data_IF_568111534138
#
_entry.id   IF_568111534138
#
_cell.length_a   1.000
_cell.length_b   1.000
_cell.length_c   1.000
_cell.angle_alpha   90.00
_cell.angle_beta   90.00
_cell.angle_gamma   90.00
#
_symmetry.space_group_name_H-M   'P 1'
#
loop_
_entity.id
_entity.type
_entity.pdbx_description
1 polymer ?
#
# COMPACT_ATOMS: atom_id res chain seq x y z
N UNK A 1 -15.05 -9.38 -28.81
CA UNK A 1 -13.69 -8.65 -27.90
C UNK A 1 -12.72 -8.99 -29.35
N UNK A 2 -11.60 -7.99 -28.93
CA UNK A 2 -10.54 -7.59 -29.57
C UNK A 2 -9.06 -8.24 -29.15
N UNK A 3 -9.45 -8.74 -27.19
CA UNK A 3 -9.20 -8.96 -26.50
C UNK A 3 -8.89 -10.49 -25.91
N UNK A 4 -8.08 -11.29 -26.17
CA UNK A 4 -8.86 -12.52 -25.33
C UNK A 4 -9.00 -13.35 -24.27
N UNK A 5 -9.58 -13.98 -23.75
CA UNK A 5 -9.76 -14.23 -22.78
C UNK A 5 -8.82 -14.00 -20.97
N UNK A 6 -7.73 -14.72 -21.69
CA UNK A 6 -6.91 -14.61 -20.42
C UNK A 6 -6.20 -13.11 -19.82
N UNK A 7 -6.43 -12.48 -21.18
CA UNK A 7 -5.83 -10.84 -21.14
C UNK A 7 -7.04 -10.00 -20.21
N UNK A 8 -8.56 -10.26 -20.53
CA UNK A 8 -9.63 -10.17 -20.04
C UNK A 8 -9.18 -10.53 -18.47
N UNK A 9 -9.34 -11.53 -18.61
CA UNK A 9 -9.76 -12.24 -17.13
C UNK A 9 -8.22 -11.22 -16.06
N UNK A 10 -7.23 -11.44 -16.77
CA UNK A 10 -5.85 -11.38 -15.96
C UNK A 10 -5.99 -9.38 -15.14
N UNK A 11 -6.74 -8.50 -16.47
CA UNK A 11 -7.77 -7.13 -16.29
C UNK A 11 -8.44 -7.14 -14.80
N UNK A 12 -9.65 -8.21 -15.30
CA UNK A 12 -10.47 -8.01 -14.24
C UNK A 12 -10.17 -9.01 -12.84
N UNK A 13 -8.97 -9.60 -12.63
CA UNK A 13 -8.22 -9.89 -11.55
C UNK A 13 -7.64 -8.62 -10.82
N UNK A 14 -7.58 -7.50 -11.50
CA UNK A 14 -6.88 -6.42 -10.96
C UNK A 14 -7.49 -5.36 -10.43
N UNK A 15 -8.96 -5.31 -11.02
CA UNK A 15 -10.17 -4.54 -10.39
C UNK A 15 -9.83 -4.35 -8.62
N UNK A 16 -9.70 -3.39 -7.76
CA UNK A 16 -9.96 -3.37 -6.75
C UNK A 16 -11.61 -3.56 -6.28
N UNK A 17 -12.03 -4.83 -5.43
CA UNK A 17 -13.00 -5.07 -4.91
C UNK A 17 -13.36 -4.79 -3.18
N UNK A 18 -14.22 -3.69 -3.37
CA UNK A 18 -14.77 -3.35 -1.70
C UNK A 18 -14.75 -4.94 -0.61
N UNK A 19 -14.03 -4.73 0.21
CA UNK A 19 -14.33 -5.91 0.93
C UNK A 19 -14.19 -5.74 2.55
N UNK A 20 -15.56 -6.26 2.54
CA UNK A 20 -15.89 -6.25 4.27
C UNK A 20 -15.61 -7.65 4.68
N UNK A 21 -14.39 -7.86 5.48
CA UNK A 21 -14.34 -9.40 6.03
C UNK A 21 -14.74 -10.04 7.12
N UNK A 22 -15.47 -8.90 8.02
CA UNK A 22 -16.62 -9.54 8.79
C UNK A 22 -18.17 -10.05 8.01
N UNK A 23 -17.96 -10.32 6.85
CA UNK A 23 -18.95 -10.76 6.21
C UNK A 23 -18.71 -11.86 5.00
N UNK A 24 -17.21 -11.64 4.88
CA UNK A 24 -16.35 -12.77 4.05
C UNK A 24 -15.36 -13.51 4.43
N UNK A 25 -15.80 -14.71 4.45
CA UNK A 25 -14.86 -15.79 5.05
C UNK A 25 -13.70 -16.49 4.51
N UNK A 26 -12.59 -16.56 4.57
CA UNK A 26 -11.64 -17.15 3.99
C UNK A 26 -12.52 -18.61 3.54
N UNK A 27 -12.12 -19.25 2.10
CA UNK A 27 -12.97 -20.02 1.57
C UNK A 27 -12.79 -21.57 1.90
N UNK A 28 -10.99 -21.55 2.50
CA UNK A 28 -10.48 -23.00 3.16
C UNK A 28 -11.23 -22.84 4.42
N UNK A 29 -11.36 -21.94 5.10
CA UNK A 29 -11.95 -22.15 6.45
C UNK A 29 -13.56 -21.88 6.52
N UNK A 30 -14.61 -21.87 5.40
CA UNK A 30 -15.44 -21.84 5.41
C UNK A 30 -16.30 -22.97 5.74
N UNK A 31 -17.26 -23.03 6.35
CA UNK A 31 -17.88 -24.37 7.17
C UNK A 31 -18.91 -24.78 5.55
N UNK A 32 -18.90 -24.13 4.55
CA UNK A 32 -19.26 -24.85 3.39
C UNK A 32 -18.37 -25.96 2.67
N UNK A 33 -17.00 -26.12 3.44
CA UNK A 33 -16.13 -26.91 2.88
C UNK A 33 -15.90 -26.71 1.68
N UNK A 34 -15.18 -25.80 1.29
CA UNK A 34 -14.40 -24.42 -0.08
C UNK A 34 -15.76 -24.75 -1.54
N UNK A 35 -16.95 -25.44 -1.46
CA UNK A 35 -17.97 -24.94 -2.63
C UNK A 35 -18.47 -24.17 -2.96
N UNK A 36 -17.88 -23.12 -2.33
CA UNK A 36 -18.12 -21.62 -2.39
C UNK A 36 -19.72 -21.37 -1.94
N UNK A 37 -20.03 -20.51 -1.02
CA UNK A 37 -21.53 -19.76 -0.88
C UNK A 37 -21.17 -18.52 -0.83
N UNK A 38 -22.51 -17.57 -0.78
CA UNK A 38 -22.26 -16.25 -0.39
C UNK A 38 -21.51 -15.77 0.85
N UNK A 39 -21.12 -16.56 1.66
CA UNK A 39 -20.22 -16.24 2.72
C UNK A 39 -18.89 -16.25 2.28
N UNK A 40 -18.38 -16.88 1.26
CA UNK A 40 -16.84 -17.11 0.95
C UNK A 40 -16.79 -16.49 -0.35
N UNK A 41 -16.96 -16.57 -1.20
CA UNK A 41 -17.59 -15.84 -2.73
C UNK A 41 -18.47 -15.04 -2.91
N UNK A 42 -18.18 -13.85 -3.83
CA UNK A 42 -18.42 -12.88 -4.13
C UNK A 42 -18.87 -13.39 -5.67
N UNK A 43 -20.17 -13.10 -6.30
CA UNK A 43 -20.69 -13.06 -7.14
C UNK A 43 -20.71 -12.18 -8.19
N UNK A 44 -20.07 -12.10 -9.36
CA UNK A 44 -20.05 -10.88 -10.62
C UNK A 44 -21.21 -11.29 -11.46
N UNK A 45 -21.31 -10.36 -12.30
CA UNK A 45 -21.91 -10.25 -14.19
C UNK A 45 -21.53 -9.46 -14.75
N UNK A 46 -21.20 -9.45 -16.14
CA UNK A 46 -20.96 -8.48 -16.96
C UNK A 46 -21.66 -8.77 -18.42
N UNK A 47 -22.47 -8.07 -18.83
CA UNK A 47 -23.34 -8.41 -20.33
C UNK A 47 -23.62 -6.67 -20.62
N UNK A 48 -22.38 -6.90 -21.67
CA UNK A 48 -22.05 -5.29 -22.31
C UNK A 48 -22.21 -5.76 -23.99
N UNK A 49 -22.73 -5.00 -24.84
CA UNK A 49 -22.11 -4.58 -26.47
C UNK A 49 -21.86 -3.43 -26.81
N UNK A 50 -20.99 -3.58 -27.58
CA UNK A 50 -20.98 -2.00 -27.80
C UNK A 50 -21.64 -1.20 -28.94
N UNK A 51 -21.44 -0.47 -29.76
CA UNK A 51 -19.89 0.21 -29.55
C UNK A 51 -19.45 1.13 -28.16
N UNK A 52 -18.99 1.01 -27.61
CA UNK A 52 -18.76 1.48 -25.89
C UNK A 52 -17.37 1.27 -24.92
N UNK A 53 -16.80 1.92 -24.67
CA UNK A 53 -15.81 1.30 -23.52
C UNK A 53 -16.41 0.93 -22.23
N UNK A 54 -16.11 -0.12 -22.24
CA UNK A 54 -16.78 -1.02 -20.72
C UNK A 54 -15.75 -0.82 -20.03
N UNK A 55 -16.27 -0.48 -18.24
CA UNK A 55 -15.83 0.13 -17.36
C UNK A 55 -16.01 -0.88 -15.76
N UNK A 56 -14.89 -0.98 -15.11
CA UNK A 56 -15.35 -1.43 -14.05
C UNK A 56 -16.90 -1.09 -13.24
N UNK A 57 -17.69 0.04 -13.19
CA UNK A 57 -18.88 0.11 -12.94
C UNK A 57 -19.91 -0.93 -13.78
N UNK A 58 -19.61 -1.67 -14.83
CA UNK A 58 -20.06 -2.25 -15.56
C UNK A 58 -20.31 -3.79 -14.99
N UNK A 59 -19.32 -4.27 -13.96
CA UNK A 59 -19.19 -5.31 -13.65
C UNK A 59 -20.17 -5.37 -12.37
N UNK A 60 -21.44 -6.14 -12.32
CA UNK A 60 -22.51 -6.22 -12.05
C UNK A 60 -22.19 -7.30 -10.41
N UNK A 61 -22.14 -7.00 -9.35
CA UNK A 61 -21.64 -7.58 -7.81
C UNK A 61 -23.49 -8.14 -7.36
N UNK A 62 -23.48 -9.13 -7.31
CA UNK A 62 -24.37 -9.59 -6.41
C UNK A 62 -24.96 -9.58 -4.96
N UNK A 63 -23.32 -9.08 -4.40
CA UNK A 63 -23.47 -8.46 -3.37
C UNK A 63 -23.31 -6.69 -3.45
N UNK A 64 -24.22 -5.84 -3.10
CA UNK A 64 -23.82 -4.25 -3.49
C UNK A 64 -22.77 -4.02 -2.39
N UNK A 65 -22.24 -3.89 -1.93
CA UNK A 65 -21.02 -3.69 -0.67
C UNK A 65 -19.46 -4.48 -1.31
N UNK A 66 -19.87 -5.33 -1.79
CA UNK A 66 -19.06 -5.65 -2.78
C UNK A 66 -18.39 -4.97 -4.07
N UNK A 67 -18.79 -3.97 -4.60
CA UNK A 67 -19.09 -3.42 -5.77
C UNK A 67 -17.32 -2.96 -6.03
N UNK A 68 -17.09 -2.73 -7.39
CA UNK A 68 -15.53 -2.26 -7.40
C UNK A 68 -15.45 -1.18 -6.67
N UNK A 69 -14.29 -0.62 -6.01
CA UNK A 69 -13.99 0.19 -5.31
C UNK A 69 -13.88 1.72 -6.45
N UNK A 70 -13.24 1.63 -7.36
CA UNK A 70 -13.64 2.60 -8.49
C UNK A 70 -13.86 2.17 -9.54
N UNK A 71 -15.06 3.25 -9.93
CA UNK A 71 -16.13 2.52 -11.33
C UNK A 71 -15.29 2.90 -12.10
N UNK A 72 -14.49 3.57 -12.59
CA UNK A 72 -13.97 4.80 -14.06
C UNK A 72 -12.84 3.50 -14.42
N UNK A 73 -12.54 2.33 -14.03
CA UNK A 73 -11.28 1.12 -14.48
C UNK A 73 -11.64 1.22 -15.65
N UNK A 74 -11.15 1.50 -17.02
CA UNK A 74 -11.73 1.01 -18.37
C UNK A 74 -11.11 -0.67 -18.04
N UNK A 75 -12.05 -1.22 -18.64
CA UNK A 75 -11.48 -3.06 -18.66
C UNK A 75 -11.33 -3.53 -20.25
N UNK A 76 -12.28 -2.74 -21.06
CA UNK A 76 -12.04 -2.73 -23.09
C UNK A 76 -12.84 -2.31 -23.60
N UNK A 77 -12.36 -1.85 -24.62
CA UNK A 77 -13.16 -0.93 -25.60
C UNK A 77 -13.81 -1.95 -26.55
N UNK A 78 -15.23 -1.79 -26.64
CA UNK A 78 -15.96 -3.03 -28.15
C UNK A 78 -16.48 -1.88 -28.82
N UNK A 79 -16.06 -2.48 -30.23
CA UNK A 79 -16.39 -1.82 -31.28
C UNK A 79 -18.10 -2.46 -32.13
N UNK A 80 -18.69 -1.89 -32.79
CA UNK A 80 -20.24 -2.18 -32.95
C UNK A 80 -20.32 -3.64 -32.99
N UNK A 81 -21.44 -4.37 -32.79
CA UNK A 81 -22.00 -5.87 -32.85
C UNK A 81 -20.33 -6.46 -31.78
N UNK A 82 -19.99 -5.98 -31.30
CA UNK A 82 -18.95 -6.57 -29.99
C UNK A 82 -19.42 -6.49 -29.07
N UNK A 83 -19.22 -7.94 -27.97
CA UNK A 83 -19.86 -8.40 -26.92
C UNK A 83 -19.72 -9.07 -25.91
N UNK A 84 -19.42 -8.78 -24.79
CA UNK A 84 -19.01 -9.77 -23.38
C UNK A 84 -20.23 -9.93 -23.09
N UNK A 85 -19.53 -11.45 -22.16
CA UNK A 85 -20.88 -11.85 -21.56
C UNK A 85 -20.11 -12.90 -20.77
N UNK A 86 -20.04 -12.24 -18.98
CA UNK A 86 -19.50 -13.39 -18.65
C UNK A 86 -20.01 -13.23 -16.90
N UNK A 87 -19.10 -14.21 -16.21
CA UNK A 87 -19.55 -14.42 -14.58
C UNK A 87 -18.69 -14.78 -14.09
N UNK A 88 -18.27 -13.91 -12.97
CA UNK A 88 -16.66 -13.93 -12.29
C UNK A 88 -17.12 -14.47 -10.85
N UNK A 89 -16.15 -14.91 -10.21
CA UNK A 89 -16.05 -15.44 -8.72
C UNK A 89 -14.95 -14.53 -8.07
N UNK A 90 -15.15 -13.75 -6.89
CA UNK A 90 -13.90 -13.15 -5.93
C UNK A 90 -13.72 -14.06 -4.74
N UNK A 91 -12.73 -14.50 -4.27
CA UNK A 91 -12.83 -14.91 -3.22
C UNK A 91 -11.53 -14.10 -2.24
N UNK A 92 -11.29 -14.03 -0.43
CA UNK A 92 -10.83 -13.50 -0.15
C UNK A 92 -9.15 -14.37 -0.22
N UNK A 93 -8.09 -13.73 -0.49
CA UNK A 93 -7.09 -14.18 -0.62
C UNK A 93 -6.05 -13.54 0.49
N UNK A 94 -4.69 -13.81 0.09
CA UNK A 94 -3.97 -13.10 1.08
C UNK A 94 -2.81 -12.34 -0.40
N UNK A 95 -1.89 -11.19 -0.40
CA UNK A 95 -1.03 -11.00 -0.93
C UNK A 95 0.37 -11.95 -1.10
N UNK A 96 0.61 -12.24 -0.10
CA UNK A 96 2.00 -13.39 -0.51
C UNK A 96 1.04 -14.37 -1.03
N UNK A 97 -0.15 -14.83 -1.48
CA UNK A 97 -0.63 -15.97 -2.58
C UNK A 97 -0.28 -15.26 -3.93
N UNK A 98 -1.04 -13.93 -4.07
CA UNK A 98 -1.04 -13.23 -5.63
C UNK A 98 -0.99 -11.53 -4.56
N UNK A 99 -0.50 -11.24 -5.56
CA UNK A 99 -0.14 -9.43 -5.89
C UNK A 99 -1.69 -8.59 -5.54
N UNK A 100 -2.20 -9.57 -6.29
CA UNK A 100 -3.91 -9.08 -6.90
C UNK A 100 -4.46 -9.09 -5.27
N UNK A 101 -4.41 -9.37 -3.90
CA UNK A 101 -4.67 -9.44 -3.36
C UNK A 101 -4.29 -8.51 -2.18
N UNK A 102 -3.18 -7.75 -2.94
CA UNK A 102 -2.40 -6.56 -1.73
C UNK A 102 -3.13 -5.64 -1.47
N UNK A 103 -4.20 -5.37 -0.37
CA UNK A 103 -4.99 -4.19 -0.26
C UNK A 103 -4.66 -2.35 -0.06
N UNK A 104 -3.10 -2.48 -0.91
CA UNK A 104 -2.60 -1.53 0.27
C UNK A 104 -1.23 -0.97 -1.82
N UNK A 105 -1.18 0.34 -2.07
CA UNK A 105 -0.91 0.75 -3.45
C UNK A 105 0.54 1.11 -2.53
N UNK A 106 1.07 1.65 -1.41
CA UNK A 106 1.89 2.08 -0.75
C UNK A 106 2.08 1.75 0.66
N UNK A 107 3.11 0.85 1.18
CA UNK A 107 2.82 0.45 2.62
C UNK A 107 4.82 0.95 3.11
N UNK A 108 4.82 1.47 3.70
CA UNK A 108 6.11 1.22 4.26
C UNK A 108 6.16 2.64 5.29
N UNK A 109 8.03 2.49 5.59
CA UNK A 109 8.08 3.57 6.83
C UNK A 109 9.28 3.99 6.48
N UNK A 110 9.83 5.33 7.17
CA UNK A 110 11.49 5.80 7.55
C UNK A 110 11.22 5.83 8.92
N UNK A 111 12.48 5.99 9.50
CA UNK A 111 12.87 6.78 10.56
C UNK A 111 12.81 8.25 11.06
N UNK A 112 12.47 8.55 11.93
CA UNK A 112 12.02 10.06 11.74
C UNK A 112 13.51 10.55 11.42
N UNK A 113 13.75 11.83 10.91
CA UNK A 113 14.77 12.52 10.32
C UNK A 113 15.25 13.01 11.22
N UNK A 114 17.12 12.88 11.64
CA UNK A 114 17.59 14.47 12.94
C UNK A 114 18.57 14.91 11.71
N UNK A 115 18.37 16.16 11.57
CA UNK A 115 19.01 17.45 10.68
C UNK A 115 19.71 18.17 11.99
N UNK A 116 21.08 17.58 11.64
CA UNK A 116 22.04 18.65 12.57
C UNK A 116 22.94 19.29 11.77
N UNK A 117 22.85 20.62 12.09
CA UNK A 117 23.57 21.84 11.31
C UNK A 117 24.43 22.56 12.60
N UNK A 118 25.73 22.58 11.68
CA UNK A 118 27.01 22.77 12.47
C UNK A 118 27.45 24.20 12.51
N UNK A 119 28.59 24.78 13.44
CA UNK A 119 28.50 26.09 13.36
C UNK A 119 29.51 26.32 12.51
N UNK A 120 30.09 25.31 11.42
CA UNK A 120 30.85 25.87 10.28
C UNK A 120 29.87 26.46 9.48
N UNK A 121 28.90 25.92 9.07
CA UNK A 121 27.60 26.44 7.88
C UNK A 121 28.10 28.23 8.06
N UNK A 122 28.03 28.58 6.99
CA UNK A 122 27.95 30.13 6.76
C UNK A 122 26.74 30.43 5.79
N UNK A 123 25.72 29.97 5.64
CA UNK A 123 24.37 30.41 5.29
C UNK A 123 24.71 30.78 3.68
N UNK A 124 25.65 29.93 2.88
CA UNK A 124 25.65 30.01 1.85
C UNK A 124 23.98 29.81 0.77
N UNK A 125 23.57 28.25 1.17
CA UNK A 125 22.02 28.34 0.60
C UNK A 125 22.14 27.24 -0.62
N UNK A 126 23.33 26.95 -0.75
CA UNK A 126 23.35 25.78 -1.48
C UNK A 126 22.65 24.25 -1.38
N UNK A 127 22.67 23.90 0.41
CA UNK A 127 21.56 23.01 0.09
C UNK A 127 20.46 22.83 0.61
N UNK A 128 19.99 24.29 0.41
CA UNK A 128 18.49 24.58 0.59
C UNK A 128 18.15 24.44 -1.18
N UNK A 129 18.57 24.70 -2.25
CA UNK A 129 18.25 24.98 -3.51
C UNK A 129 18.55 23.12 -3.87
N UNK A 130 18.91 22.32 -3.20
CA UNK A 130 19.60 21.13 -3.16
C UNK A 130 18.04 19.81 -2.99
N UNK A 131 17.18 20.99 -1.55
CA UNK A 131 16.51 20.01 -1.07
C UNK A 131 15.07 19.55 -1.64
N UNK A 132 14.80 18.43 -2.50
CA UNK A 132 13.65 18.40 -3.41
C UNK A 132 12.40 18.15 -2.21
N UNK A 133 12.51 18.58 -1.24
CA UNK A 133 11.43 18.53 -0.16
C UNK A 133 11.32 19.87 0.77
N UNK A 134 12.11 20.87 0.27
CA UNK A 134 11.65 21.67 0.75
C UNK A 134 11.68 22.12 2.43
N UNK A 135 12.89 21.34 3.14
CA UNK A 135 13.32 21.29 4.74
C UNK A 135 13.34 22.15 5.18
N UNK A 136 14.26 22.78 4.25
CA UNK A 136 15.61 23.71 4.98
C UNK A 136 15.02 25.08 4.61
N UNK A 137 15.54 26.32 4.82
CA UNK A 137 15.45 27.94 4.67
C UNK A 137 16.45 28.72 4.89
N UNK A 138 16.80 29.96 4.59
CA UNK A 138 17.82 30.65 4.85
C UNK A 138 17.11 30.77 6.83
N UNK A 139 18.60 31.37 7.77
CA UNK A 139 18.27 31.84 9.22
C UNK A 139 19.20 33.17 8.97
N UNK A 140 19.97 33.09 10.51
CA UNK A 140 20.52 34.43 10.49
C UNK A 140 21.98 34.06 10.80
N UNK A 141 22.72 33.85 9.69
CA UNK A 141 23.74 33.08 9.30
C UNK A 141 24.76 32.01 8.98
N UNK A 142 23.49 31.00 9.53
CA UNK A 142 23.28 29.48 9.28
C UNK A 142 22.08 28.88 8.94
N UNK A 143 21.94 28.31 8.03
CA UNK A 143 20.98 27.15 7.42
C UNK A 143 19.97 26.76 8.89
N UNK A 144 18.61 27.15 8.49
CA UNK A 144 17.86 26.16 9.65
C UNK A 144 16.90 25.22 9.07
N UNK A 145 16.28 24.39 10.04
CA UNK A 145 14.98 23.49 9.52
C UNK A 145 14.08 24.16 9.52
N UNK A 146 13.01 24.46 8.63
CA UNK A 146 11.67 24.80 8.29
C UNK A 146 11.13 24.43 9.32
N UNK A 147 10.47 25.01 9.90
CA UNK A 147 9.67 24.77 11.32
C UNK A 147 8.47 23.60 11.37
N UNK A 148 8.13 22.94 11.96
CA UNK A 148 7.09 21.70 11.37
C UNK A 148 7.69 20.77 10.16
N UNK A 149 8.88 21.08 9.44
CA UNK A 149 9.22 20.32 8.29
C UNK A 149 9.98 18.86 7.87
N UNK A 150 10.42 19.25 9.50
CA UNK A 150 11.76 17.97 9.79
C UNK A 150 11.13 16.21 9.28
N UNK A 151 9.90 16.49 9.56
CA UNK A 151 9.97 14.95 9.05
C UNK A 151 9.21 14.81 7.43
N UNK A 152 9.56 15.52 6.63
CA UNK A 152 9.56 15.46 5.19
C UNK A 152 10.67 14.96 4.61
N UNK A 153 12.07 15.49 5.51
CA UNK A 153 13.09 15.15 5.14
C UNK A 153 13.30 13.42 4.14
N UNK A 154 13.46 13.37 3.29
CA UNK A 154 13.53 12.02 2.56
C UNK A 154 14.78 11.28 2.86
N UNK A 155 15.58 11.96 3.62
CA UNK A 155 16.58 10.99 4.12
C UNK A 155 17.53 10.92 2.82
N UNK A 156 17.93 11.42 1.93
CA UNK A 156 18.27 11.43 0.33
C UNK A 156 19.69 11.75 0.55
N UNK A 157 20.32 12.65 1.35
CA UNK A 157 21.39 13.51 2.03
C UNK A 157 22.04 14.01 0.73
N UNK A 158 21.25 14.47 -0.10
CA UNK A 158 21.60 15.54 -1.27
C UNK A 158 22.14 16.70 -0.64
N UNK A 159 21.44 17.63 0.47
CA UNK A 159 21.72 18.72 1.39
C UNK A 159 23.65 18.71 1.71
N UNK A 160 23.85 17.24 2.31
CA UNK A 160 25.29 16.68 2.86
C UNK A 160 26.17 17.01 1.67
N UNK A 161 25.97 16.64 0.59
CA UNK A 161 26.66 16.21 -0.53
C UNK A 161 27.02 17.64 -1.55
N UNK A 162 25.88 18.73 -1.44
CA UNK A 162 26.10 20.29 -2.01
C UNK A 162 26.24 20.82 -0.81
N UNK A 163 26.67 21.22 0.13
CA UNK A 163 27.40 21.59 1.14
C UNK A 163 29.04 21.58 1.23
N UNK A 164 29.45 22.63 0.70
CA UNK A 164 30.98 23.23 0.70
C UNK A 164 31.88 23.92 1.84
N UNK A 165 30.97 24.11 2.81
CA UNK A 165 31.47 24.60 4.04
C UNK A 165 32.77 24.43 4.86
N UNK A 166 33.49 23.09 4.18
CA UNK A 166 34.72 22.69 5.03
C UNK A 166 35.78 22.86 3.65
N UNK A 167 35.36 22.66 2.68
CA UNK A 167 35.85 23.14 1.32
C UNK A 167 35.79 21.63 0.62
N UNK A 168 36.46 21.65 -0.64
CA UNK A 168 35.94 20.62 -1.73
C UNK A 168 36.85 18.97 -1.02
N UNK A 169 35.96 17.87 -0.69
CA UNK A 169 36.03 16.64 0.24
C UNK A 169 36.55 16.68 1.04
N UNK A 170 36.03 17.75 2.30
CA UNK A 170 35.83 17.57 3.55
C UNK A 170 34.62 17.59 4.18
N UNK A 171 33.78 17.31 5.55
CA UNK A 171 33.30 16.87 5.76
C UNK A 171 31.82 18.50 5.90
N UNK A 172 30.98 18.05 5.73
CA UNK A 172 29.95 18.88 5.16
C UNK A 172 29.11 19.82 6.72
N UNK A 173 28.95 20.72 6.50
CA UNK A 173 27.72 21.98 7.94
C UNK A 173 26.92 20.80 8.09
N UNK A 174 25.82 20.13 7.50
CA UNK A 174 24.62 19.78 7.66
C UNK A 174 24.90 17.84 7.54
N UNK A 175 24.12 17.44 8.64
CA UNK A 175 24.30 15.73 8.82
C UNK A 175 22.52 15.57 8.84
N UNK A 176 22.88 14.15 8.18
CA UNK A 176 21.31 13.62 8.35
C UNK A 176 21.45 12.42 8.51
N UNK A 177 21.04 12.49 10.13
CA UNK A 177 20.89 11.29 11.05
C UNK A 177 19.05 10.64 10.74
N UNK A 178 19.36 9.77 12.02
CA UNK A 178 17.60 9.09 11.79
C UNK A 178 17.62 8.51 13.45
N UNK A 179 16.56 8.83 13.94
CA UNK A 179 15.80 8.79 15.65
C UNK A 179 15.46 6.93 15.35
N UNK A 180 16.21 6.02 16.04
CA UNK A 180 16.18 4.97 16.12
C UNK A 180 14.56 4.13 16.26
N UNK A 181 13.96 5.08 17.80
CA UNK A 181 13.17 4.87 18.15
C UNK A 181 11.88 5.20 17.52
N UNK A 182 11.93 6.48 16.55
CA UNK A 182 10.65 6.64 16.08
C UNK A 182 10.54 6.51 14.59
N UNK A 183 9.19 6.52 14.03
CA UNK A 183 9.09 6.03 12.79
C UNK A 183 7.53 6.64 12.21
N UNK A 184 8.31 6.87 10.87
CA UNK A 184 6.85 7.70 10.04
C UNK A 184 6.60 6.65 9.00
N UNK A 185 5.72 6.01 9.50
CA UNK A 185 4.46 5.27 8.56
C UNK A 185 3.96 5.76 7.60
N UNK A 186 3.90 5.25 6.15
CA UNK A 186 3.12 5.95 4.94
C UNK A 186 2.17 4.61 4.67
N UNK A 187 0.56 4.79 4.49
CA UNK A 187 -0.52 3.73 3.78
C UNK A 187 -0.94 4.32 3.30
N UNK A 188 -1.07 3.74 2.12
CA UNK A 188 -2.26 4.31 1.05
C UNK A 188 -2.80 2.89 0.83
N UNK A 189 -4.31 3.08 0.76
CA UNK A 189 -5.28 1.80 0.21
C UNK A 189 -5.44 2.01 -1.59
N UNK A 190 -5.41 0.77 -1.33
CA UNK A 190 -6.22 0.62 -3.39
C UNK A 190 -7.81 0.82 -3.05
N UNK A 191 -8.45 0.72 -2.12
CA UNK A 191 -9.53 1.10 -2.03
C UNK A 191 -10.98 0.46 -1.72
N UNK A 192 -10.08 -0.80 -1.49
CA UNK A 192 -10.79 -2.48 -1.58
C UNK A 192 -11.61 -2.16 -0.03
N UNK A 193 -10.16 -1.68 1.25
CA UNK A 193 -10.50 -1.40 2.46
C UNK A 193 -10.10 -0.29 3.08
N UNK A 194 -10.58 -0.05 4.65
CA UNK A 194 -10.22 1.40 5.12
C UNK A 194 -8.56 0.89 5.36
N UNK A 195 -7.78 2.21 5.40
CA UNK A 195 -6.39 1.95 5.86
C UNK A 195 -6.25 1.81 7.29
N UNK A 196 -7.41 2.00 8.24
CA UNK A 196 -7.57 2.15 9.19
C UNK A 196 -7.42 0.28 9.89
N UNK A 197 -8.25 -0.23 9.23
CA UNK A 197 -9.02 -1.41 8.95
C UNK A 197 -7.64 -2.62 8.93
N UNK A 198 -7.09 -2.08 7.61
CA UNK A 198 -5.48 -3.14 6.79
C UNK A 198 -4.50 -2.79 8.14
N UNK A 199 -4.35 -1.93 8.48
CA UNK A 199 -3.35 -1.81 10.15
C UNK A 199 -3.56 -2.94 11.09
N UNK A 200 -4.73 -2.57 11.33
CA UNK A 200 -5.67 -3.73 12.39
C UNK A 200 -5.34 -4.92 12.04
N UNK A 201 -5.81 -5.48 11.31
CA UNK A 201 -5.71 -6.60 10.34
C UNK A 201 -3.82 -7.38 10.62
N UNK A 202 -3.06 -6.31 9.99
CA UNK A 202 -1.53 -6.63 10.01
C UNK A 202 -1.18 -6.61 11.36
N UNK A 203 -1.81 -5.93 12.78
CA UNK A 203 -0.98 -6.54 14.34
C UNK A 203 -1.70 -7.98 14.18
N UNK A 204 -3.31 -7.81 13.96
CA UNK A 204 -3.76 -9.21 14.53
C UNK A 204 -3.08 -10.39 14.04
N UNK A 205 -2.70 -10.30 12.38
CA UNK A 205 -1.63 -11.42 11.91
C UNK A 205 -0.58 -11.50 12.61
N UNK A 206 -0.24 -10.26 13.07
CA UNK A 206 1.58 -10.85 14.04
C UNK A 206 1.41 -11.48 15.43
N UNK A 207 -0.05 -11.02 15.62
CA UNK A 207 -0.33 -11.68 17.15
C UNK A 207 -0.38 -13.34 16.68
N UNK A 208 -1.10 -13.68 16.08
CA UNK A 208 -1.68 -15.08 15.41
C UNK A 208 -1.06 -15.70 15.08
N UNK A 209 0.40 -14.71 14.36
CA UNK A 209 1.62 -15.41 14.11
C UNK A 209 2.15 -15.86 15.16
N UNK A 210 2.85 -15.06 16.23
CA UNK A 210 3.40 -15.25 17.45
C UNK A 210 2.69 -16.55 18.03
N UNK A 211 1.48 -16.24 19.02
CA UNK A 211 0.56 -17.46 19.71
C UNK A 211 0.60 -18.66 18.83
N UNK A 212 0.93 -18.54 17.28
CA UNK A 212 0.94 -19.96 17.14
C UNK A 212 1.94 -20.97 17.26
N UNK A 213 3.14 -20.04 17.09
CA UNK A 213 4.15 -20.20 17.71
C UNK A 213 4.44 -20.57 18.88
N UNK A 214 4.04 -19.72 20.01
CA UNK A 214 4.06 -20.14 21.40
C UNK A 214 2.90 -21.63 21.25
N UNK A 215 2.48 -21.62 21.11
CA UNK A 215 1.24 -23.43 21.06
C UNK A 215 1.92 -24.28 20.37
N UNK A 216 2.73 -24.22 19.22
CA UNK A 216 3.99 -25.14 18.79
C UNK A 216 4.68 -25.69 19.85
N UNK A 217 6.02 -24.50 20.55
CA UNK A 217 6.57 -24.56 21.16
C UNK A 217 5.86 -24.89 22.43
N UNK A 218 5.23 -25.20 23.04
CA UNK A 218 4.61 -25.81 24.24
C UNK A 218 4.19 -27.12 23.66
N UNK A 219 3.69 -27.08 23.10
CA UNK A 219 3.41 -28.66 22.59
C UNK A 219 4.66 -29.82 22.32
N UNK A 220 5.96 -29.36 21.94
CA UNK A 220 6.96 -29.62 22.00
C UNK A 220 7.97 -30.01 23.19
N UNK A 221 7.86 -28.74 23.92
CA UNK A 221 8.76 -28.46 25.23
C UNK A 221 7.93 -29.70 26.56
N UNK A 222 6.38 -29.51 25.87
CA UNK A 222 5.83 -30.65 27.09
C UNK A 222 4.70 -29.44 28.48
N UNK A 223 5.00 -28.51 28.70
CA UNK A 223 4.67 -27.08 29.34
C UNK A 223 3.82 -27.12 29.18
N UNK A 224 2.70 -27.28 28.10
CA UNK A 224 1.10 -27.19 27.90
C UNK A 224 0.08 -28.07 28.60
N UNK A 225 0.33 -29.30 29.63
CA UNK A 225 -0.41 -30.33 30.45
C UNK A 225 -0.58 -30.08 31.48
N UNK A 226 -0.92 -28.84 32.81
CA UNK A 226 -1.15 -29.08 33.73
C UNK A 226 -2.72 -28.21 33.65
#
# INVERSE_FOLDING_TARGET
SVIFDEMLTHRLGLIPLRTDLARYAVRSECSCGGAGCPVCTATYTLSVEGPKTVYSSDLIPQDPDAAPAEGEIPIIELGPEQKIVLEAYAIVGTGKEHAKWQATTACGYKNYPQIVIDELCDGCGMCVDECPRDVLEPGQGRIRVVSGRQEYCSLCRLCERACLAGGIGTEPAIHIGTDPERFIFVVESDGSMPVREIIERALQYIQRSSDDLVDVINDITGEGTE
#
